data_IF_981645129524
#
_entry.id   IF_981645129524
#
_cell.length_a   1.000
_cell.length_b   1.000
_cell.length_c   1.000
_cell.angle_alpha   90.00
_cell.angle_beta   90.00
_cell.angle_gamma   90.00
#
_symmetry.space_group_name_H-M   'P 1'
#
loop_
_entity.id
_entity.type
_entity.pdbx_description
1 polymer ?
#
# COMPACT_ATOMS: atom_id res chain seq x y z
N UNK A 1 -24.70 -23.26 -24.43
CA UNK A 1 -23.56 -22.59 -24.77
C UNK A 1 -22.73 -23.76 -24.26
N UNK A 2 -21.25 -23.95 -24.61
CA UNK A 2 -20.27 -24.27 -23.98
C UNK A 2 -19.64 -22.79 -23.32
N UNK A 3 -19.63 -23.10 -21.84
CA UNK A 3 -18.81 -22.06 -21.46
C UNK A 3 -17.55 -22.18 -21.64
N UNK A 4 -16.66 -20.99 -22.11
CA UNK A 4 -14.88 -21.06 -22.43
C UNK A 4 -14.69 -20.94 -21.49
N UNK A 5 -14.09 -21.86 -20.90
CA UNK A 5 -12.81 -22.11 -20.14
C UNK A 5 -11.35 -21.01 -20.62
N UNK A 6 -11.45 -19.74 -19.98
CA UNK A 6 -10.24 -19.22 -19.75
C UNK A 6 -9.22 -19.68 -19.01
N UNK A 7 -8.60 -20.42 -19.57
CA UNK A 7 -7.42 -21.05 -18.51
C UNK A 7 -6.09 -19.75 -18.73
N UNK A 8 -5.99 -19.08 -17.64
CA UNK A 8 -4.83 -18.18 -17.77
C UNK A 8 -3.36 -18.98 -17.99
N UNK A 9 -3.00 -19.15 -19.13
CA UNK A 9 -1.42 -19.39 -19.36
C UNK A 9 -0.54 -18.77 -18.56
N UNK A 10 0.32 -19.91 -18.21
CA UNK A 10 2.02 -19.17 -16.91
C UNK A 10 2.55 -18.16 -17.90
N UNK A 11 2.40 -18.39 -19.12
CA UNK A 11 2.79 -16.83 -20.23
C UNK A 11 2.62 -15.46 -19.75
N UNK A 12 1.07 -15.16 -18.66
CA UNK A 12 0.67 -14.12 -18.85
C UNK A 12 0.69 -13.87 -17.53
N UNK A 13 0.96 -14.84 -16.52
CA UNK A 13 1.16 -14.31 -15.35
C UNK A 13 2.82 -13.68 -15.12
N UNK A 14 3.67 -14.48 -16.46
CA UNK A 14 5.03 -13.95 -16.18
C UNK A 14 5.22 -12.66 -17.09
N UNK A 15 4.55 -11.89 -17.64
CA UNK A 15 4.46 -10.64 -18.45
C UNK A 15 4.24 -9.75 -17.43
N UNK A 16 3.14 -10.03 -16.51
CA UNK A 16 2.58 -9.26 -15.44
C UNK A 16 3.13 -9.24 -14.35
N UNK A 17 3.98 -10.18 -14.06
CA UNK A 17 4.91 -9.91 -13.11
C UNK A 17 6.10 -9.19 -13.47
N UNK A 18 6.66 -9.19 -14.61
CA UNK A 18 7.66 -8.32 -15.20
C UNK A 18 7.40 -7.09 -15.75
N UNK A 19 5.88 -6.34 -15.71
CA UNK A 19 5.46 -4.79 -15.58
C UNK A 19 5.50 -4.40 -14.42
N UNK A 20 5.13 -5.19 -13.92
CA UNK A 20 5.20 -4.65 -12.26
C UNK A 20 6.66 -4.66 -11.31
N UNK A 21 7.91 -5.76 -11.83
CA UNK A 21 8.76 -5.57 -11.60
C UNK A 21 9.32 -4.76 -12.21
N UNK A 22 8.98 -3.83 -13.69
CA UNK A 22 9.59 -2.49 -13.88
C UNK A 22 8.77 -1.36 -13.61
N UNK A 23 8.01 -0.94 -13.02
CA UNK A 23 7.55 -0.12 -11.62
C UNK A 23 8.34 0.00 -10.59
N UNK A 24 8.60 -1.15 -10.26
CA UNK A 24 9.62 -1.04 -8.93
C UNK A 24 11.09 -0.48 -9.13
N UNK A 25 11.59 -0.71 -10.68
CA UNK A 25 12.53 0.25 -11.09
C UNK A 25 12.59 1.18 -11.20
N UNK A 26 11.55 2.23 -11.79
CA UNK A 26 11.45 2.91 -11.90
C UNK A 26 11.34 3.91 -10.78
N UNK A 27 10.65 3.41 -10.03
CA UNK A 27 10.42 3.70 -8.66
C UNK A 27 11.72 3.86 -7.41
N UNK A 28 12.86 3.20 -7.96
CA UNK A 28 13.91 3.16 -7.64
C UNK A 28 14.58 4.29 -7.76
N UNK A 29 14.67 5.07 -9.10
CA UNK A 29 15.64 6.28 -9.73
C UNK A 29 14.88 7.65 -9.04
N UNK A 30 13.49 7.86 -9.09
CA UNK A 30 13.02 8.60 -8.20
C UNK A 30 13.56 9.49 -6.82
N UNK A 31 13.99 8.49 -6.15
CA UNK A 31 14.24 8.54 -4.88
C UNK A 31 15.53 9.00 -4.34
N UNK A 32 16.13 10.36 -4.23
CA UNK A 32 16.94 10.87 -3.25
C UNK A 32 17.21 9.88 -1.58
N UNK A 33 17.95 9.44 -2.25
CA UNK A 33 18.44 8.33 -0.71
C UNK A 33 19.07 9.09 0.49
N UNK A 34 18.46 9.63 1.06
CA UNK A 34 18.89 9.57 2.81
C UNK A 34 18.82 8.68 3.84
N UNK A 35 20.11 8.09 4.18
CA UNK A 35 20.43 6.95 5.18
C UNK A 35 18.81 6.94 6.05
N UNK A 36 18.07 6.08 5.80
CA UNK A 36 17.71 5.17 6.45
C UNK A 36 16.54 5.66 7.50
N UNK A 37 15.62 6.68 6.69
CA UNK A 37 13.85 6.50 7.15
C UNK A 37 12.97 5.60 6.24
N UNK A 38 12.88 4.62 7.11
CA UNK A 38 11.38 3.84 6.91
C UNK A 38 9.96 4.19 7.23
N UNK A 39 9.90 4.31 5.75
CA UNK A 39 8.18 4.91 5.46
C UNK A 39 7.40 3.96 6.90
N UNK A 40 7.08 5.31 7.16
CA UNK A 40 6.22 5.02 8.73
C UNK A 40 7.09 5.31 10.49
N UNK A 41 8.55 5.07 9.97
CA UNK A 41 9.37 5.33 11.22
C UNK A 41 9.22 4.63 12.11
N UNK A 42 9.19 3.46 11.69
CA UNK A 42 9.45 1.79 13.02
C UNK A 42 9.87 1.10 12.65
N UNK A 43 10.92 0.59 13.11
CA UNK A 43 12.05 -0.41 13.14
C UNK A 43 11.50 -1.66 13.52
N UNK A 44 11.95 -2.99 12.73
CA UNK A 44 11.32 -3.96 12.64
C UNK A 44 12.61 -4.96 13.84
N UNK A 45 12.28 -5.44 14.76
CA UNK A 45 13.66 -6.23 15.20
C UNK A 45 13.35 -7.76 15.52
N UNK A 46 14.38 -8.86 15.50
CA UNK A 46 14.27 -10.07 16.12
C UNK A 46 15.04 -10.03 17.56
N UNK A 47 14.11 -10.33 18.35
CA UNK A 47 14.53 -10.52 19.68
C UNK A 47 15.48 -11.72 20.38
N UNK A 48 16.99 -11.03 20.89
CA UNK A 48 17.86 -12.07 21.32
C UNK A 48 18.80 -11.99 22.28
N UNK A 49 19.08 -12.82 22.78
CA UNK A 49 20.20 -12.53 23.91
C UNK A 49 19.31 -12.82 25.61
N UNK A 50 18.22 -12.71 25.71
CA UNK A 50 17.58 -12.88 27.11
C UNK A 50 17.54 -14.09 27.89
N UNK A 51 18.61 -13.89 28.92
CA UNK A 51 18.88 -14.62 29.68
C UNK A 51 17.87 -15.11 31.02
N UNK A 52 16.83 -14.12 31.58
CA UNK A 52 15.65 -15.20 32.40
C UNK A 52 14.49 -15.74 31.44
N UNK A 53 14.48 -16.86 32.79
CA UNK A 53 13.14 -17.30 32.10
C UNK A 53 12.45 -16.80 31.54
N UNK A 54 11.87 -15.98 31.72
CA UNK A 54 10.36 -15.39 31.22
C UNK A 54 11.15 -14.62 29.97
N UNK A 55 12.57 -14.12 29.81
CA UNK A 55 12.83 -13.49 28.67
C UNK A 55 13.20 -14.44 27.73
N UNK A 56 13.93 -15.48 27.58
CA UNK A 56 14.00 -16.89 26.73
C UNK A 56 13.13 -16.98 26.35
N UNK A 57 11.78 -16.76 26.21
CA UNK A 57 10.74 -17.03 25.45
C UNK A 57 9.84 -16.06 24.34
N UNK A 58 11.17 -14.92 25.17
CA UNK A 58 10.95 -13.98 23.86
C UNK A 58 11.68 -14.43 22.58
N UNK A 59 12.65 -14.87 23.00
CA UNK A 59 14.11 -14.89 22.14
C UNK A 59 13.42 -15.61 21.04
N UNK A 60 14.10 -14.72 19.74
CA UNK A 60 13.81 -15.47 18.32
C UNK A 60 11.86 -14.88 17.70
N UNK A 61 11.39 -13.58 18.51
CA UNK A 61 10.53 -13.31 18.42
C UNK A 61 10.21 -11.95 17.58
N UNK A 62 9.28 -11.78 16.42
CA UNK A 62 9.92 -9.99 16.04
C UNK A 62 9.00 -9.37 17.34
N UNK A 63 9.77 -8.10 17.18
CA UNK A 63 9.45 -7.03 18.19
C UNK A 63 8.86 -5.96 16.74
N UNK A 64 8.58 -4.90 17.00
CA UNK A 64 8.24 -3.62 16.69
C UNK A 64 8.43 -2.24 17.71
N UNK A 65 9.85 -2.10 17.27
CA UNK A 65 10.30 -0.73 18.23
C UNK A 65 9.50 0.42 17.81
N UNK A 66 8.47 1.01 19.09
CA UNK A 66 7.83 2.41 19.31
C UNK A 66 8.43 3.57 19.42
N UNK A 67 9.84 3.36 19.81
CA UNK A 67 10.36 4.69 20.51
C UNK A 67 12.14 4.83 19.37
N UNK A 68 12.40 5.92 19.19
CA UNK A 68 13.87 5.60 18.05
C UNK A 68 14.95 6.37 19.36
N UNK A 69 14.74 6.40 20.35
CA UNK A 69 15.51 7.02 21.45
C UNK A 69 15.46 6.01 22.60
N UNK A 70 16.19 5.15 23.30
CA UNK A 70 16.20 5.10 24.64
C UNK A 70 15.68 5.34 25.38
N UNK A 71 15.15 4.80 26.51
CA UNK A 71 14.51 5.58 27.80
C UNK A 71 16.01 6.36 28.80
N UNK A 72 15.64 6.51 30.36
CA UNK A 72 16.45 6.46 31.01
C UNK A 72 17.54 5.52 31.42
N UNK A 73 16.89 4.26 31.67
CA UNK A 73 17.52 2.91 31.40
C UNK A 73 18.40 2.54 30.58
N UNK A 74 18.31 2.91 29.53
CA UNK A 74 19.11 2.19 28.04
C UNK A 74 18.15 1.81 27.62
N UNK A 75 16.51 1.45 27.50
CA UNK A 75 15.89 0.59 27.05
C UNK A 75 14.76 1.28 25.67
N UNK A 76 14.56 0.61 24.75
CA UNK A 76 13.64 0.41 23.84
C UNK A 76 12.22 -0.24 24.40
N UNK A 77 10.79 0.68 23.90
CA UNK A 77 9.73 0.19 23.83
C UNK A 77 9.70 -0.75 22.79
N UNK A 78 8.87 -1.69 23.31
CA UNK A 78 9.07 -3.03 22.06
C UNK A 78 7.56 -3.86 22.05
N UNK A 79 6.84 -3.35 21.14
CA UNK A 79 5.70 -4.59 20.93
C UNK A 79 6.18 -5.93 20.47
N UNK A 80 5.73 -6.64 21.00
CA UNK A 80 6.33 -8.12 20.82
C UNK A 80 4.92 -8.81 20.07
N UNK A 81 5.56 -9.85 19.12
CA UNK A 81 4.27 -10.30 18.27
C UNK A 81 3.47 -11.27 19.14
N UNK A 82 2.26 -11.11 18.99
CA UNK A 82 1.18 -12.33 19.66
C UNK A 82 1.19 -11.85 21.15
N UNK A 83 2.08 -10.31 22.17
CA UNK A 83 1.77 -10.13 23.15
C UNK A 83 1.45 -9.22 23.20
N UNK A 84 0.67 -8.45 24.37
CA UNK A 84 -0.12 -7.40 24.41
C UNK A 84 0.63 -6.16 25.16
N UNK A 85 1.42 -6.60 25.69
CA UNK A 85 2.31 -5.84 27.26
C UNK A 85 3.58 -5.60 26.06
N UNK A 86 3.78 -4.08 26.01
CA UNK A 86 4.77 -3.72 25.70
C UNK A 86 6.22 -3.74 26.09
N UNK A 87 6.82 -4.32 25.90
CA UNK A 87 8.22 -4.63 26.87
C UNK A 87 9.16 -3.86 26.32
N UNK A 88 10.03 -3.36 27.36
CA UNK A 88 11.63 -2.31 27.79
C UNK A 88 12.99 -3.73 27.02
N UNK A 89 13.55 -3.53 25.89
CA UNK A 89 14.04 -4.47 25.89
C UNK A 89 15.90 -3.26 25.44
N UNK A 90 16.78 -3.96 25.89
CA UNK A 90 17.86 -3.26 25.38
C UNK A 90 18.56 -3.31 24.06
N UNK A 91 19.25 -2.37 23.37
CA UNK A 91 19.71 -2.16 22.44
C UNK A 91 20.34 -3.80 21.68
N UNK A 92 21.39 -4.56 22.69
CA UNK A 92 21.94 -5.40 22.57
C UNK A 92 21.52 -6.65 22.62
N UNK A 93 19.60 -6.28 22.72
CA UNK A 93 18.95 -7.60 22.53
C UNK A 93 17.93 -7.61 21.17
N UNK A 94 18.20 -6.68 20.47
CA UNK A 94 17.64 -6.36 19.16
C UNK A 94 18.42 -6.27 18.35
N UNK A 95 18.02 -7.54 16.95
CA UNK A 95 18.97 -7.54 16.12
C UNK A 95 17.79 -6.62 14.80
N UNK A 96 18.14 -6.18 14.29
CA UNK A 96 17.60 -4.98 13.10
C UNK A 96 16.96 -6.17 11.70
N UNK A 97 15.92 -6.46 11.14
CA UNK A 97 15.49 -6.78 10.09
C UNK A 97 15.90 -6.45 9.37
N UNK A 98 16.97 -6.73 8.14
CA UNK A 98 16.78 -6.04 7.05
C UNK A 98 15.86 -5.86 6.10
N UNK A 99 16.03 -4.67 5.41
CA UNK A 99 15.15 -4.17 4.37
C UNK A 99 14.91 -5.17 3.08
N UNK A 100 15.49 -5.71 2.86
CA UNK A 100 15.18 -7.02 2.02
C UNK A 100 14.51 -8.32 2.52
N UNK A 101 14.31 -8.35 3.18
CA UNK A 101 13.13 -9.25 4.18
C UNK A 101 11.87 -8.44 4.78
N UNK A 102 11.86 -6.87 4.30
CA UNK A 102 10.38 -6.50 4.24
C UNK A 102 9.75 -6.51 3.02
N UNK A 103 8.83 -6.20 4.00
CA UNK A 103 7.74 -6.38 2.39
C UNK A 103 6.77 -4.88 2.76
N UNK A 104 6.40 -4.14 1.73
CA UNK A 104 5.61 -3.04 1.89
C UNK A 104 3.54 -3.38 2.05
N UNK A 105 2.93 -3.00 2.93
CA UNK A 105 1.55 -3.21 3.24
C UNK A 105 1.30 -2.15 3.14
N UNK A 106 -0.10 -1.93 2.49
CA UNK A 106 -0.80 -0.63 2.32
C UNK A 106 -2.01 -0.72 3.27
N UNK A 107 -1.51 0.58 3.73
CA UNK A 107 -2.87 0.96 5.02
C UNK A 107 -3.83 1.69 4.65
N UNK A 108 -4.98 1.51 4.82
CA UNK A 108 -6.16 2.20 4.01
C UNK A 108 -6.70 2.82 5.18
N UNK A 109 -6.64 4.10 6.02
CA UNK A 109 -7.29 4.14 7.07
C UNK A 109 -8.87 4.37 7.05
N UNK A 110 -9.77 4.79 8.40
CA UNK A 110 -11.30 5.15 8.04
C UNK A 110 -11.20 6.51 8.23
N UNK A 111 -12.63 6.91 7.66
CA UNK A 111 -12.36 8.44 7.52
C UNK A 111 -12.71 9.21 8.52
N UNK A 112 -12.84 8.42 9.66
CA UNK A 112 -12.59 9.01 11.23
C UNK A 112 -11.45 9.14 11.98
N UNK A 113 -10.62 8.31 11.07
CA UNK A 113 -9.11 8.28 11.63
C UNK A 113 -8.43 9.53 11.19
N UNK A 114 -8.84 10.42 10.36
CA UNK A 114 -8.61 11.88 9.50
C UNK A 114 -6.62 11.61 9.30
N UNK A 115 -6.34 10.50 9.10
CA UNK A 115 -5.13 10.04 8.63
C UNK A 115 -4.90 9.52 6.96
N UNK A 116 -3.89 10.09 6.24
CA UNK A 116 -3.77 10.05 5.20
C UNK A 116 -3.54 8.14 4.64
N UNK A 117 -3.28 7.83 3.51
CA UNK A 117 -2.97 6.17 3.66
C UNK A 117 -1.46 6.23 3.51
N UNK A 118 -1.19 5.20 3.89
CA UNK A 118 -0.09 5.04 4.40
C UNK A 118 0.89 3.69 3.55
N UNK A 119 1.94 3.73 3.22
CA UNK A 119 3.09 2.54 3.13
C UNK A 119 3.59 2.38 4.31
N UNK A 120 3.44 0.77 4.74
CA UNK A 120 4.07 0.19 6.01
C UNK A 120 4.75 -1.05 5.81
N UNK A 121 6.24 -1.25 6.04
CA UNK A 121 7.01 -1.95 6.18
C UNK A 121 6.52 -3.32 7.46
N UNK A 122 6.64 -4.42 6.66
CA UNK A 122 6.53 -5.69 7.36
C UNK A 122 7.22 -6.45 7.46
N UNK A 123 8.28 -7.25 8.27
CA UNK A 123 8.93 -8.82 7.74
C UNK A 123 8.24 -9.47 7.63
N UNK A 124 8.66 -10.27 5.87
CA UNK A 124 7.93 -11.37 5.50
C UNK A 124 7.42 -12.24 5.90
N UNK A 125 8.40 -13.05 7.40
CA UNK A 125 7.86 -13.83 7.89
C UNK A 125 6.55 -13.57 9.13
N UNK A 126 6.11 -12.66 9.14
CA UNK A 126 5.11 -11.90 10.08
C UNK A 126 4.18 -12.46 10.03
N UNK A 127 3.38 -13.04 10.94
CA UNK A 127 1.74 -13.56 11.26
C UNK A 127 0.54 -12.88 10.07
N UNK A 128 0.72 -11.86 9.56
CA UNK A 128 -0.34 -11.37 9.07
C UNK A 128 -0.10 -11.82 7.66
N UNK A 129 1.05 -12.41 7.29
CA UNK A 129 1.23 -13.04 5.93
C UNK A 129 1.05 -14.74 5.41
N UNK A 130 0.45 -15.17 6.95
CA UNK A 130 0.23 -16.16 7.37
C UNK A 130 -1.12 -16.93 7.19
N UNK A 131 -1.90 -18.02 6.58
CA UNK A 131 -2.73 -18.65 6.56
C UNK A 131 -4.18 -17.72 5.73
N UNK A 132 -3.22 -16.93 4.62
CA UNK A 132 -3.85 -16.38 3.61
C UNK A 132 -4.59 -17.41 2.27
N UNK A 133 -5.58 -16.94 1.90
CA UNK A 133 -6.33 -17.22 0.22
C UNK A 133 -4.52 -16.95 -0.33
N UNK A 134 -4.26 -17.86 -1.35
CA UNK A 134 -3.64 -17.50 -2.18
C UNK A 134 -3.73 -16.72 -3.38
N UNK A 135 -5.12 -16.93 -3.73
CA UNK A 135 -5.79 -16.44 -5.04
C UNK A 135 -6.16 -14.64 -4.03
N UNK A 136 -5.71 -14.32 -2.70
CA UNK A 136 -6.43 -13.62 -2.24
C UNK A 136 -7.98 -13.41 -1.93
N UNK A 137 -8.15 -12.40 -0.91
CA UNK A 137 -9.75 -12.55 -0.84
C UNK A 137 -10.42 -11.21 -1.61
N UNK A 138 -9.95 -9.80 -2.24
CA UNK A 138 -10.29 -9.21 -2.89
C UNK A 138 -10.74 -10.20 -4.37
N UNK A 139 -12.08 -10.25 -4.66
CA UNK A 139 -12.40 -11.06 -5.85
C UNK A 139 -12.11 -9.96 -7.26
N UNK A 140 -12.69 -8.92 -7.53
CA UNK A 140 -12.45 -8.49 -8.81
C UNK A 140 -10.38 -8.57 -8.46
N UNK A 141 -9.65 -8.12 -7.79
CA UNK A 141 -8.77 -8.63 -7.80
C UNK A 141 -7.54 -9.31 -8.48
N UNK A 142 -8.09 -10.30 -7.50
CA UNK A 142 -7.93 -12.09 -8.20
C UNK A 142 -8.24 -12.07 -9.70
N UNK A 143 -9.35 -12.05 -10.43
CA UNK A 143 -9.92 -12.39 -11.56
C UNK A 143 -8.73 -11.31 -12.89
N UNK A 144 -8.45 -10.27 -12.25
CA UNK A 144 -7.14 -9.50 -12.78
C UNK A 144 -5.63 -10.15 -13.09
N UNK A 145 -5.44 -11.39 -12.25
CA UNK A 145 -4.27 -11.87 -11.89
C UNK A 145 -3.55 -11.14 -10.92
N UNK A 146 -4.17 -9.95 -10.19
CA UNK A 146 -3.39 -9.07 -9.30
C UNK A 146 -3.94 -9.56 -7.64
N UNK A 147 -3.55 -11.06 -7.06
CA UNK A 147 -4.43 -11.51 -5.88
C UNK A 147 -3.90 -10.09 -5.11
N UNK A 148 -4.71 -10.03 -3.85
CA UNK A 148 -4.56 -8.86 -2.73
C UNK A 148 -4.98 -9.66 -1.41
N UNK A 149 -5.09 -9.53 -0.70
CA UNK A 149 -5.50 -9.42 1.00
C UNK A 149 -5.30 -8.27 1.45
N UNK A 150 -6.56 -8.06 1.80
CA UNK A 150 -7.82 -7.27 2.37
C UNK A 150 -7.70 -7.83 3.94
N UNK A 151 -7.27 -6.93 5.14
CA UNK A 151 -7.83 -7.38 6.42
C UNK A 151 -7.87 -6.23 7.01
N UNK A 152 -9.41 -5.89 7.74
CA UNK A 152 -9.58 -5.14 8.83
C UNK A 152 -8.72 -4.86 9.83
N UNK A 153 -8.35 -3.75 10.12
CA UNK A 153 -7.36 -3.40 11.39
C UNK A 153 -7.94 -2.85 12.30
N UNK A 154 -7.41 -3.20 13.82
CA UNK A 154 -7.89 -1.65 14.88
C UNK A 154 -7.89 -0.35 14.25
N UNK A 155 -8.56 0.66 14.45
CA UNK A 155 -7.86 1.99 14.48
C UNK A 155 -7.45 2.42 15.10
N UNK A 156 -6.40 3.66 14.86
CA UNK A 156 -5.34 4.01 16.11
C UNK A 156 -5.35 4.92 17.06
N UNK A 157 -6.70 5.60 16.73
CA UNK A 157 -7.64 6.72 17.87
C UNK A 157 -9.05 5.64 17.96
N UNK A 158 -9.68 5.93 18.69
CA UNK A 158 -11.27 5.94 19.37
C UNK A 158 -11.97 7.03 18.09
N UNK A 159 -12.90 5.89 17.79
CA UNK A 159 -13.86 6.63 16.57
C UNK A 159 -15.35 6.86 17.51
N UNK A 160 -15.69 8.01 17.43
CA UNK A 160 -17.10 8.22 18.02
C UNK A 160 -18.31 7.85 17.10
N UNK A 161 -18.28 8.00 15.93
CA UNK A 161 -19.64 7.96 15.22
C UNK A 161 -19.46 6.43 14.27
N UNK A 162 -20.80 5.72 13.36
CA UNK A 162 -20.41 4.83 13.08
C UNK A 162 -19.60 4.92 11.44
N UNK A 163 -20.22 6.37 10.53
CA UNK A 163 -20.07 6.63 9.50
C UNK A 163 -18.03 7.10 9.54
N UNK A 164 -17.50 7.40 10.94
CA UNK A 164 -16.41 7.37 11.08
C UNK A 164 -15.16 6.30 10.75
N UNK A 165 -16.27 5.13 10.52
CA UNK A 165 -15.62 3.77 10.00
C UNK A 165 -15.86 3.46 8.77
N UNK A 166 -16.22 4.16 7.80
CA UNK A 166 -16.26 4.36 6.12
C UNK A 166 -14.88 4.14 5.78
N UNK A 167 -14.99 3.67 4.51
CA UNK A 167 -13.82 3.00 4.17
C UNK A 167 -14.13 2.66 2.42
N UNK A 168 -14.42 3.48 1.61
CA UNK A 168 -15.03 3.14 0.48
C UNK A 168 -13.82 2.83 -0.21
N UNK A 169 -12.72 3.00 -0.32
CA UNK A 169 -11.27 1.90 -1.31
C UNK A 169 -11.88 0.34 -0.78
N UNK A 170 -11.77 0.36 0.74
CA UNK A 170 -12.12 -1.08 1.24
C UNK A 170 -13.14 -1.96 0.79
N UNK A 171 -14.11 -1.01 0.91
CA UNK A 171 -15.49 -1.25 -0.23
C UNK A 171 -15.31 -2.09 -1.61
N UNK A 172 -14.71 -1.26 -2.19
CA UNK A 172 -14.47 -1.39 -3.36
C UNK A 172 -13.65 -2.40 -3.83
N UNK A 173 -12.21 -2.85 -2.91
CA UNK A 173 -11.93 -4.01 -3.32
C UNK A 173 -12.53 -5.21 -3.55
N UNK A 174 -13.88 -5.09 -2.58
CA UNK A 174 -14.19 -6.44 -1.86
C UNK A 174 -15.77 -6.32 -2.63
N UNK A 175 -15.92 -5.62 -4.62
CA UNK A 175 -16.38 -5.69 -5.02
C UNK A 175 -16.88 -7.27 -5.23
N UNK A 176 -17.81 -7.78 -5.71
CA UNK A 176 -18.45 -8.86 -6.41
C UNK A 176 -18.38 -9.04 -7.74
N UNK A 177 -17.60 -9.10 -8.28
CA UNK A 177 -17.57 -8.90 -10.33
C UNK A 177 -19.17 -9.61 -10.64
N UNK A 178 -19.57 -10.24 -10.12
CA UNK A 178 -21.20 -10.80 -10.72
C UNK A 178 -22.28 -9.73 -10.42
N UNK A 179 -22.18 -9.14 -9.33
CA UNK A 179 -23.43 -8.20 -8.23
C UNK A 179 -23.00 -6.97 -8.80
N UNK A 180 -21.68 -5.99 -9.21
CA UNK A 180 -21.36 -5.20 -8.91
C UNK A 180 -21.05 -4.63 -7.54
N UNK A 181 -21.56 -5.30 -6.43
CA UNK A 181 -21.74 -5.24 -5.00
C UNK A 181 -20.73 -5.75 -4.74
N UNK A 182 -20.05 -4.94 -3.02
CA UNK A 182 -19.25 -5.99 -2.02
C UNK A 182 -20.65 -6.39 -0.88
N UNK A 183 -20.09 -7.95 -0.40
CA UNK A 183 -20.36 -8.51 0.72
C UNK A 183 -20.98 -6.98 1.76
N UNK A 184 -22.35 -7.48 2.68
CA UNK A 184 -22.90 -6.72 3.05
C UNK A 184 -21.99 -6.08 4.29
N UNK A 185 -21.06 -7.33 4.81
CA UNK A 185 -20.02 -7.04 6.06
C UNK A 185 -18.88 -5.47 5.48
N UNK A 186 -18.81 -5.53 4.59
CA UNK A 186 -17.78 -4.75 3.38
C UNK A 186 -18.63 -3.03 2.73
N UNK A 187 -19.68 -2.79 2.94
CA UNK A 187 -20.64 -1.89 2.25
C UNK A 187 -20.39 -0.88 2.88
N UNK A 188 -20.38 -1.27 4.78
CA UNK A 188 -20.42 0.01 5.11
C UNK A 188 -19.75 0.03 6.79
N UNK A 189 -19.09 1.10 7.44
CA UNK A 189 -18.41 0.87 8.74
C UNK A 189 -17.58 -0.20 8.53
N UNK A 190 -16.54 -0.03 7.79
CA UNK A 190 -15.76 -1.56 7.26
C UNK A 190 -14.38 -1.29 8.28
N UNK A 191 -13.74 -0.03 8.91
CA UNK A 191 -13.27 0.07 9.67
C UNK A 191 -11.65 0.51 8.73
N UNK A 192 -10.50 0.54 9.48
CA UNK A 192 -9.29 0.64 8.63
C UNK A 192 -8.50 -0.49 8.11
N UNK A 193 -8.36 -1.04 6.86
CA UNK A 193 -7.59 -2.51 6.06
C UNK A 193 -6.19 -2.29 5.94
N UNK A 194 -5.47 -3.40 6.21
CA UNK A 194 -4.43 -3.32 5.24
C UNK A 194 -4.55 -4.16 3.89
N UNK A 195 -3.40 -3.84 2.91
CA UNK A 195 -3.84 -4.14 2.01
C UNK A 195 -2.57 -4.94 1.61
N UNK A 196 -2.12 -6.13 0.97
CA UNK A 196 -0.83 -6.68 1.07
C UNK A 196 -1.18 -7.84 -0.12
N UNK A 197 -0.03 -8.29 -0.81
CA UNK A 197 0.17 -9.71 -1.33
C UNK A 197 -0.05 -10.88 -0.71
N UNK A 198 -0.75 -12.03 -1.17
CA UNK A 198 -0.94 -13.41 -0.04
C UNK A 198 0.63 -13.69 -0.07
N UNK A 199 0.65 -14.06 1.52
CA UNK A 199 2.53 -15.03 1.86
C UNK A 199 3.36 -14.40 1.87
N UNK A 200 3.21 -12.44 1.36
CA UNK A 200 3.65 -11.93 1.14
C UNK A 200 4.94 -11.46 -0.04
N UNK A 201 4.18 -12.28 -0.76
CA UNK A 201 4.79 -12.37 -2.24
C UNK A 201 5.23 -11.33 -3.19
N UNK A 202 4.94 -9.96 -2.32
CA UNK A 202 5.20 -8.67 -2.98
C UNK A 202 4.66 -7.49 -2.58
N UNK A 203 5.67 -6.39 -2.84
CA UNK A 203 4.91 -5.10 -2.19
C UNK A 203 4.05 -4.98 -2.92
N UNK A 204 3.16 -4.23 -1.95
CA UNK A 204 2.22 -2.98 -2.44
C UNK A 204 2.12 -1.56 -2.31
N UNK A 205 2.71 -0.54 -3.06
CA UNK A 205 2.87 0.68 -3.26
C UNK A 205 1.69 1.61 -3.27
N UNK A 206 1.97 2.78 -2.82
CA UNK A 206 1.26 3.71 -3.06
C UNK A 206 0.08 4.07 -4.71
N UNK A 207 1.33 3.73 -5.62
CA UNK A 207 0.98 4.16 -6.96
C UNK A 207 0.48 2.92 -7.68
N UNK A 208 0.72 1.39 -7.23
CA UNK A 208 -0.20 0.16 -7.27
C UNK A 208 -1.71 0.91 -6.76
N UNK A 209 -1.83 1.54 -5.26
CA UNK A 209 -3.05 0.82 -4.69
C UNK A 209 -3.70 2.49 -5.45
N UNK A 210 -3.28 3.87 -6.12
CA UNK A 210 -4.41 4.39 -6.79
C UNK A 210 -4.33 3.80 -7.93
N UNK A 211 -3.57 3.25 -9.36
CA UNK A 211 -4.59 2.63 -10.02
C UNK A 211 -5.24 1.57 -9.46
N UNK A 212 -5.17 1.16 -8.84
CA UNK A 212 -5.99 -0.23 -8.29
C UNK A 212 -7.05 0.72 -8.33
N UNK A 213 -7.69 1.67 -7.37
CA UNK A 213 -8.66 2.27 -7.10
C UNK A 213 -9.10 2.80 -8.16
N UNK A 214 -8.66 3.35 -9.06
CA UNK A 214 -8.85 4.23 -10.12
C UNK A 214 -9.64 3.29 -11.29
N UNK A 215 -8.82 2.21 -11.62
CA UNK A 215 -9.63 1.03 -12.19
C UNK A 215 -11.11 0.26 -11.33
N UNK A 216 -10.87 0.12 -9.97
CA UNK A 216 -12.14 -0.27 -9.38
C UNK A 216 -13.29 1.03 -9.37
N UNK A 217 -13.07 2.26 -10.12
CA UNK A 217 -13.99 3.17 -9.74
C UNK A 217 -14.20 2.91 -11.18
N UNK A 218 -14.23 2.75 -12.20
CA UNK A 218 -14.14 2.87 -13.92
C UNK A 218 -15.22 1.52 -13.96
N UNK A 219 -14.60 0.84 -12.93
CA UNK A 219 -15.51 -0.28 -13.06
C UNK A 219 -16.80 -0.53 -12.38
N UNK A 220 -17.32 0.48 -10.95
CA UNK A 220 -18.26 0.78 -10.78
C UNK A 220 -18.94 1.14 -11.79
N UNK A 221 -18.67 2.84 -12.20
CA UNK A 221 -19.52 3.35 -13.13
C UNK A 221 -20.21 2.57 -14.35
N UNK A 222 -19.22 1.12 -14.87
CA UNK A 222 -19.39 0.35 -15.91
C UNK A 222 -20.97 -0.51 -15.30
N UNK A 223 -20.64 -0.72 -14.10
CA UNK A 223 -22.31 -1.40 -13.63
C UNK A 223 -23.26 -0.51 -13.31
N UNK A 224 -22.98 1.02 -12.85
CA UNK A 224 -23.84 1.80 -13.40
C UNK A 224 -24.85 2.04 -14.43
N UNK A 225 -24.13 2.44 -15.42
CA UNK A 225 -24.76 3.09 -16.31
C UNK A 225 -24.52 1.91 -17.74
N UNK A 226 -24.17 0.80 -17.91
CA UNK A 226 -23.98 -0.07 -19.25
C UNK A 226 -24.79 -1.38 -19.29
N UNK A 227 -25.89 -1.33 -20.09
CA UNK A 227 -26.50 -2.42 -20.37
C UNK A 227 -25.73 -3.66 -21.14
N UNK A 228 -24.44 -3.12 -21.78
CA UNK A 228 -23.51 -3.66 -22.33
C UNK A 228 -22.21 -3.84 -21.48
N UNK A 229 -22.05 -4.10 -20.17
CA UNK A 229 -21.01 -4.14 -19.11
C UNK A 229 -20.98 -5.47 -19.47
N UNK A 230 -19.83 -6.28 -19.82
CA UNK A 230 -19.64 -7.60 -19.77
C UNK A 230 -18.12 -7.92 -18.53
N UNK A 231 -18.25 -8.19 -17.04
CA UNK A 231 -17.36 -8.18 -16.49
C UNK A 231 -16.34 -9.48 -16.53
N UNK A 232 -16.78 -10.41 -17.16
CA UNK A 232 -15.76 -11.36 -17.76
C UNK A 232 -14.35 -10.71 -18.86
N UNK A 233 -15.17 -9.77 -19.52
CA UNK A 233 -14.38 -8.88 -21.20
C UNK A 233 -13.16 -7.97 -19.64
N UNK A 234 -13.89 -7.03 -18.56
CA UNK A 234 -13.01 -6.40 -18.28
C UNK A 234 -12.13 -6.62 -17.04
N UNK A 235 -12.72 -8.04 -16.38
CA UNK A 235 -11.92 -8.17 -15.02
C UNK A 235 -11.00 -9.53 -15.32
N UNK A 236 -9.69 -8.88 -16.56
CA UNK A 236 -8.91 -10.21 -16.50
C UNK A 236 -7.64 -9.55 -16.40
N UNK A 237 -6.58 -10.25 -16.34
CA UNK A 237 -4.77 -10.08 -16.71
C UNK A 237 -4.59 -8.97 -17.51
N UNK A 238 -5.19 -9.67 -19.13
CA UNK A 238 -4.84 -8.52 -20.03
C UNK A 238 -5.54 -7.41 -20.00
N UNK A 239 -6.25 -6.82 -19.42
CA UNK A 239 -7.09 -5.86 -19.33
C UNK A 239 -6.68 -4.84 -18.85
N UNK A 240 -6.33 -5.26 -17.33
CA UNK A 240 -6.22 -4.40 -16.65
C UNK A 240 -4.34 -4.31 -16.46
N UNK A 241 -3.49 -4.85 -17.31
CA UNK A 241 -2.35 -4.54 -17.86
C UNK A 241 -2.36 -3.51 -18.50
N UNK A 242 -3.20 -3.41 -19.47
CA UNK A 242 -3.45 -2.46 -20.38
C UNK A 242 -3.81 -1.40 -20.12
N UNK A 243 -5.49 -1.27 -18.82
CA UNK A 243 -5.34 -0.02 -17.71
C UNK A 243 -4.27 0.70 -17.22
N UNK A 244 -3.00 -0.26 -16.63
CA UNK A 244 -2.13 0.47 -16.19
C UNK A 244 -1.22 0.89 -16.88
N UNK A 245 -0.88 0.29 -17.90
CA UNK A 245 -0.40 1.35 -18.88
C UNK A 245 -0.72 2.12 -19.64
N UNK A 246 -2.12 2.68 -19.76
CA UNK A 246 -2.88 3.70 -19.76
C UNK A 246 -2.90 5.10 -19.25
N UNK A 247 -2.79 4.61 -17.49
CA UNK A 247 -2.83 5.53 -16.35
C UNK A 247 -1.06 6.00 -16.27
N UNK A 248 -0.15 5.38 -16.17
CA UNK A 248 1.31 5.70 -16.35
C UNK A 248 1.56 6.56 -18.13
N UNK A 249 0.47 6.36 -18.88
CA UNK A 249 1.16 7.41 -19.83
C UNK A 249 0.36 8.38 -19.77
N UNK A 250 -1.11 8.59 -19.33
CA UNK A 250 -1.43 9.87 -18.31
C UNK A 250 -0.94 11.14 -17.18
N UNK A 251 0.00 10.05 -16.79
CA UNK A 251 0.60 10.47 -15.30
C UNK A 251 2.06 11.29 -15.86
N UNK A 252 2.69 10.82 -16.36
CA UNK A 252 3.83 10.77 -17.53
C UNK A 252 3.62 12.37 -18.20
N UNK A 253 2.77 12.34 -19.29
CA UNK A 253 2.21 13.64 -20.02
C UNK A 253 1.81 14.61 -19.08
N UNK A 254 1.03 14.56 -17.68
CA UNK A 254 0.70 15.53 -16.56
C UNK A 254 1.78 16.12 -16.34
N UNK A 255 2.70 15.26 -15.72
CA UNK A 255 3.78 15.55 -15.17
C UNK A 255 5.16 16.21 -16.09
N UNK A 256 5.00 16.24 -17.20
CA UNK A 256 5.59 17.07 -18.10
C UNK A 256 4.91 18.17 -18.42
N UNK A 257 3.53 18.31 -18.43
CA UNK A 257 3.16 19.70 -18.64
C UNK A 257 3.20 20.82 -17.48
N UNK A 258 2.97 19.89 -16.06
CA UNK A 258 3.35 20.49 -15.05
C UNK A 258 4.47 21.15 -14.92
N UNK A 259 5.73 20.44 -15.21
CA UNK A 259 7.27 20.80 -15.13
C UNK A 259 7.18 22.08 -15.90
N UNK A 260 7.02 21.71 -17.73
CA UNK A 260 6.80 22.81 -18.83
C UNK A 260 5.65 24.00 -18.42
N UNK A 261 4.57 23.85 -17.49
CA UNK A 261 4.39 25.18 -16.79
C UNK A 261 5.09 26.12 -15.67
N UNK A 262 5.67 24.96 -14.71
CA UNK A 262 6.66 25.33 -13.52
C UNK A 262 8.20 26.60 -14.75
N UNK A 263 8.61 25.63 -15.75
CA UNK A 263 9.59 26.63 -16.32
C UNK A 263 8.48 28.07 -16.59
N UNK A 264 7.80 27.72 -17.17
CA UNK A 264 7.14 29.35 -17.98
C UNK A 264 7.05 30.08 -17.01
N UNK A 265 6.84 29.90 -15.56
CA UNK A 265 6.17 30.32 -14.76
C UNK A 265 7.61 31.50 -14.18
N UNK A 266 8.84 30.59 -13.96
CA UNK A 266 10.05 30.72 -13.78
C UNK A 266 10.38 31.80 -15.06
N UNK A 267 10.22 31.65 -16.25
CA UNK A 267 10.83 32.33 -16.89
C UNK A 267 9.65 33.45 -17.00
N UNK A 268 8.63 34.18 -16.54
CA UNK A 268 8.12 34.96 -16.49
C UNK A 268 8.50 35.72 -15.21
N UNK A 269 8.94 35.05 -13.84
CA UNK A 269 9.19 35.99 -13.03
C UNK A 269 10.88 36.51 -13.23
N UNK A 270 11.55 36.17 -14.10
CA UNK A 270 12.65 36.58 -14.70
C UNK A 270 12.68 37.72 -15.22
N UNK A 271 11.46 37.89 -15.92
CA UNK A 271 10.97 39.09 -16.73
C UNK A 271 10.36 39.91 -15.82
N UNK A 272 9.86 40.20 -14.82
CA UNK A 272 9.36 41.21 -13.73
C UNK A 272 10.38 41.77 -12.85
N UNK A 273 11.07 40.42 -12.97
CA UNK A 273 12.73 41.11 -11.79
C UNK A 273 13.36 41.79 -12.68
N UNK A 274 13.52 41.46 -14.26
CA UNK A 274 14.22 42.32 -15.00
C UNK A 274 13.53 43.93 -15.32
N UNK A 275 12.20 44.15 -15.17
CA UNK A 275 11.25 45.56 -15.38
C UNK A 275 11.51 46.29 -13.71
N UNK A 276 11.27 45.65 -12.56
CA UNK A 276 11.76 46.10 -11.48
C UNK A 276 13.20 46.97 -11.31
N UNK A 277 14.31 46.25 -11.88
CA UNK A 277 15.93 46.70 -12.08
C UNK A 277 16.02 47.88 -12.84
N UNK A 278 15.20 47.54 -13.63
CA UNK A 278 14.87 49.01 -14.83
C UNK A 278 14.14 50.28 -14.43
N UNK A 279 13.56 50.16 -13.30
CA UNK A 279 12.80 51.33 -12.50
C UNK A 279 13.73 51.90 -11.50
N UNK A 280 14.40 51.26 -11.34
CA UNK A 280 15.40 51.83 -9.82
C UNK A 280 16.59 52.80 -10.46
N UNK A 281 16.88 52.56 -11.79
CA UNK A 281 18.03 53.52 -12.47
C UNK A 281 17.20 54.10 -13.47
N UNK A 282 16.61 55.27 -12.61
CA UNK A 282 16.58 56.86 -13.08
C UNK A 282 16.00 57.49 -12.29
#
# INVERSE_FOLDING_TARGET
MPASNNNITFTDMARMDACLAHMRESAKESGKKSQGEVEGGVRWTTILNLQSDAGKKLNGRLGKVLTQEVNRDGRHEVAVEGIQQIKLLKPANLEDIPEENLVRVYRIPSDGEGESHQVLLFPRVHNIFQNNLPRGNSPAMALCGLPLIVKKTTPRRRLGDQSDYDNQWATWLMIDPRSGFAPSEWQSYVGPVYVFRPSGSGDVSGDDMEVINDFLSSLLDAFGDGPDFNPQEMLNPVYFSEFVQQAKSHQEQSDMASALEGLTILGTLDRGLAEECAQIVW
#
